data_IF_102930346066
#
_entry.id   IF_102930346066
#
_cell.length_a   1.000
_cell.length_b   1.000
_cell.length_c   1.000
_cell.angle_alpha   90.00
_cell.angle_beta   90.00
_cell.angle_gamma   90.00
#
_symmetry.space_group_name_H-M   'P 1'
#
loop_
_entity.id
_entity.type
_entity.pdbx_description
1 polymer ?
#
# COMPACT_ATOMS: atom_id res chain seq x y z
N UNK A 1 15.90 9.34 -3.20
CA UNK A 1 15.76 8.94 -2.27
C UNK A 1 15.00 9.00 -1.53
N UNK A 2 14.06 10.38 -1.17
CA UNK A 2 13.32 10.39 -0.37
C UNK A 2 12.30 10.89 -0.86
N UNK A 3 11.87 11.00 -1.99
CA UNK A 3 10.41 11.23 -2.55
C UNK A 3 9.96 9.72 -3.08
N UNK A 4 10.96 8.30 -3.34
CA UNK A 4 10.12 7.23 -3.35
C UNK A 4 9.99 6.51 -1.96
N UNK A 5 10.94 7.10 -1.19
CA UNK A 5 10.89 6.06 0.38
C UNK A 5 9.29 7.21 1.04
N UNK A 6 8.93 8.48 0.87
CA UNK A 6 8.09 8.90 1.20
C UNK A 6 6.38 8.69 0.07
N UNK A 7 6.59 8.22 -0.88
CA UNK A 7 5.70 7.59 -1.43
C UNK A 7 5.07 5.96 -0.77
N UNK A 8 6.14 5.02 -0.94
CA UNK A 8 6.39 3.66 -0.05
C UNK A 8 5.34 3.96 1.09
N UNK A 9 6.08 5.01 1.88
CA UNK A 9 5.45 5.39 3.50
C UNK A 9 4.58 5.97 3.79
N UNK A 10 3.92 6.97 2.77
CA UNK A 10 2.01 7.07 2.56
C UNK A 10 1.53 6.00 1.85
N UNK A 11 1.75 5.03 0.85
CA UNK A 11 1.30 4.15 0.78
C UNK A 11 0.64 2.84 1.74
N UNK A 12 2.08 2.42 2.64
CA UNK A 12 1.46 1.61 3.52
C UNK A 12 0.50 2.29 4.53
N UNK A 13 0.63 3.61 4.72
CA UNK A 13 -0.14 3.97 5.49
C UNK A 13 -1.86 3.85 5.14
N UNK A 14 -1.89 3.76 4.29
CA UNK A 14 -3.58 3.83 3.69
C UNK A 14 -4.18 2.51 4.02
N UNK A 15 -2.84 1.56 4.50
CA UNK A 15 -3.57 -0.37 4.92
C UNK A 15 -3.53 -0.26 6.60
N UNK A 16 -2.65 0.75 7.48
CA UNK A 16 -3.42 0.78 8.84
C UNK A 16 -4.24 1.78 9.07
N UNK A 17 -4.73 2.92 8.54
CA UNK A 17 -5.58 3.90 8.42
C UNK A 17 -7.24 3.34 9.05
N UNK A 18 -7.46 3.63 10.32
CA UNK A 18 -8.49 3.06 10.94
C UNK A 18 -9.70 4.34 10.64
N UNK A 19 -9.86 5.85 10.54
CA UNK A 19 -10.78 6.15 9.98
C UNK A 19 -11.11 6.10 8.62
N UNK A 20 -12.42 5.82 8.44
CA UNK A 20 -13.00 5.74 7.02
C UNK A 20 -12.80 6.96 6.23
N UNK A 21 -12.84 8.04 6.60
CA UNK A 21 -12.80 9.62 5.75
C UNK A 21 -11.55 9.58 5.12
N UNK A 22 -10.62 9.34 6.30
CA UNK A 22 -9.18 9.57 6.28
C UNK A 22 -8.79 8.53 4.90
N UNK A 23 -9.09 7.26 5.00
CA UNK A 23 -8.95 6.70 4.24
C UNK A 23 -9.15 6.78 2.66
N UNK A 24 -10.24 7.07 2.81
CA UNK A 24 -10.53 7.63 1.19
C UNK A 24 -9.97 8.90 0.63
N UNK A 25 -9.43 9.95 1.49
CA UNK A 25 -8.88 10.68 1.51
C UNK A 25 -7.52 10.33 0.75
N UNK A 26 -6.87 9.58 1.67
CA UNK A 26 -5.91 8.95 1.14
C UNK A 26 -5.11 8.53 -0.16
N UNK A 27 -6.59 7.36 -0.26
CA UNK A 27 -6.65 6.89 -1.46
C UNK A 27 -6.78 8.03 -2.86
N UNK A 28 -7.59 8.77 -2.52
CA UNK A 28 -7.57 9.53 -3.55
C UNK A 28 -6.46 10.46 -3.69
N UNK A 29 -5.75 10.72 -3.04
CA UNK A 29 -4.25 11.68 -2.91
C UNK A 29 -3.24 10.47 -3.58
N UNK A 30 -3.43 9.41 -3.20
CA UNK A 30 -1.53 7.87 -3.84
C UNK A 30 -2.59 7.82 -5.39
N UNK A 31 -3.43 7.18 -5.44
CA UNK A 31 -4.24 7.15 -6.83
C UNK A 31 -4.75 7.85 -7.96
N UNK A 32 -5.36 7.33 -8.89
CA UNK A 32 -6.10 8.20 -9.93
C UNK A 32 -6.96 7.82 -9.72
N UNK A 33 -8.37 8.15 -10.61
CA UNK A 33 -10.05 7.81 -10.29
C UNK A 33 -9.88 6.52 -10.81
N UNK A 34 -9.33 6.00 -11.62
CA UNK A 34 -9.17 4.66 -12.30
C UNK A 34 -8.18 3.65 -12.05
N UNK A 35 -7.33 3.93 -11.00
CA UNK A 35 -6.25 3.20 -10.37
C UNK A 35 -6.63 1.86 -10.32
N UNK A 36 -5.08 1.07 -10.69
CA UNK A 36 -5.60 -0.35 -9.94
C UNK A 36 -4.88 -1.21 -9.16
N UNK A 37 -5.01 -2.21 -9.02
CA UNK A 37 -4.21 -2.89 -7.68
C UNK A 37 -4.17 -4.28 -8.24
N UNK A 38 -3.14 -5.01 -8.38
CA UNK A 38 -2.90 -6.29 -8.51
C UNK A 38 -2.68 -6.91 -7.52
N UNK A 39 -3.07 -8.03 -6.91
CA UNK A 39 -2.64 -9.30 -5.96
C UNK A 39 -2.89 -10.80 -6.53
N UNK A 40 -2.28 -11.37 -6.29
CA UNK A 40 -2.05 -12.85 -6.69
C UNK A 40 -3.48 -12.98 -7.90
N UNK A 41 -4.47 -13.55 -8.01
CA UNK A 41 -5.51 -13.62 -8.98
C UNK A 41 -6.60 -12.68 -8.65
N UNK A 42 -6.07 -11.41 -7.99
CA UNK A 42 -7.14 -10.28 -8.04
C UNK A 42 -6.95 -9.22 -8.67
N UNK A 43 -8.03 -8.65 -9.57
CA UNK A 43 -7.38 -7.32 -9.74
C UNK A 43 -8.75 -6.24 -9.03
N UNK A 44 -8.28 -5.48 -8.94
CA UNK A 44 -8.96 -4.23 -8.10
C UNK A 44 -8.80 -2.92 -8.76
N UNK A 45 -10.19 -2.43 -9.39
CA UNK A 45 -10.24 -0.76 -10.04
C UNK A 45 -10.73 0.15 -9.08
N UNK A 46 -10.20 1.49 -9.58
CA UNK A 46 -11.06 2.54 -8.78
C UNK A 46 -11.04 2.74 -7.31
N UNK A 47 -11.35 4.10 -6.95
CA UNK A 47 -11.31 3.73 -5.61
C UNK A 47 -12.34 3.25 -4.50
N UNK A 48 -13.60 3.21 -5.48
CA UNK A 48 -14.33 2.05 -4.24
C UNK A 48 -13.99 0.53 -4.10
N UNK A 49 -13.15 -0.05 -5.49
CA UNK A 49 -12.66 -0.71 -5.32
C UNK A 49 -11.44 -1.20 -4.36
N UNK A 50 -10.58 -0.15 -4.58
CA UNK A 50 -9.49 0.00 -3.70
C UNK A 50 -9.75 -0.10 -2.30
N UNK A 51 -10.30 1.09 -1.74
CA UNK A 51 -10.95 0.97 -0.10
C UNK A 51 -11.51 -0.19 0.29
N UNK A 52 -12.36 -0.81 -0.45
CA UNK A 52 -12.41 -1.83 0.26
C UNK A 52 -11.53 -3.45 0.42
N UNK A 53 -10.84 -3.24 -0.70
CA UNK A 53 -9.51 -4.22 -0.41
C UNK A 53 -9.05 -3.90 0.61
N UNK A 54 -8.67 -2.63 0.81
CA UNK A 54 -8.22 -1.75 1.93
C UNK A 54 -8.67 -2.40 3.50
N UNK A 55 -9.90 -2.10 3.32
CA UNK A 55 -10.66 -2.36 4.72
C UNK A 55 -10.50 -3.83 4.74
N UNK A 56 -10.75 -4.57 3.98
CA UNK A 56 -11.05 -6.29 4.32
C UNK A 56 -9.35 -6.78 4.59
N UNK A 57 -7.96 -6.31 4.47
CA UNK A 57 -6.97 -6.37 5.18
C UNK A 57 -6.99 -5.63 6.24
N UNK A 58 -7.36 -4.74 6.93
CA UNK A 58 -7.28 -3.79 7.74
C UNK A 58 -7.83 -4.95 8.74
N UNK A 59 -8.97 -5.02 8.80
CA UNK A 59 -9.83 -5.84 9.85
C UNK A 59 -9.04 -6.77 9.96
N UNK A 60 -8.63 -7.86 9.07
CA UNK A 60 -8.15 -9.23 9.08
C UNK A 60 -6.73 -9.15 9.86
N UNK A 61 -5.50 -8.04 9.47
CA UNK A 61 -4.36 -8.35 9.86
C UNK A 61 -4.09 -6.91 11.06
N UNK A 62 -4.81 -6.21 11.09
CA UNK A 62 -4.64 -4.63 12.04
C UNK A 62 -5.38 -4.42 13.02
N UNK A 63 -6.74 -4.56 12.75
CA UNK A 63 -7.63 -4.67 13.64
C UNK A 63 -7.94 -5.97 14.69
N UNK A 64 -8.23 -6.78 14.09
CA UNK A 64 -8.28 -8.17 14.92
C UNK A 64 -6.72 -9.14 14.66
N UNK A 65 -6.13 -8.81 13.85
CA UNK A 65 -4.72 -9.62 13.58
C UNK A 65 -3.69 -9.43 15.10
N UNK A 66 -4.00 -8.19 15.51
CA UNK A 66 -3.02 -6.76 16.46
C UNK A 66 -1.59 -7.24 14.80
N UNK A 67 -1.67 -6.60 14.19
CA UNK A 67 -0.45 -6.29 13.57
C UNK A 67 -0.17 -4.93 12.90
N UNK A 68 1.04 -4.91 12.00
CA UNK A 68 0.77 -3.29 11.45
C UNK A 68 1.71 -3.60 10.22
N UNK A 69 1.12 -2.84 8.95
CA UNK A 69 2.22 -2.72 7.75
C UNK A 69 3.41 -1.49 8.13
N UNK A 70 4.68 -2.26 7.84
CA UNK A 70 5.32 -1.12 7.20
C UNK A 70 6.16 -0.94 5.85
N UNK A 71 6.57 -0.19 5.18
CA UNK A 71 7.65 0.14 4.50
C UNK A 71 8.67 -0.47 4.67
N UNK A 72 9.64 -1.27 3.96
CA UNK A 72 11.01 -1.44 4.23
C UNK A 72 12.04 0.03 3.58
N UNK A 73 13.04 0.10 4.32
CA UNK A 73 14.01 1.83 4.14
C UNK A 73 14.78 1.39 2.56
N UNK A 74 13.95 0.78 1.46
CA UNK A 74 14.85 0.43 0.51
C UNK A 74 14.08 0.88 -1.20
N UNK A 75 12.79 1.51 -0.80
CA UNK A 75 12.22 2.25 -1.74
C UNK A 75 13.40 3.02 -3.08
N UNK A 76 13.19 2.37 -3.90
CA UNK A 76 13.50 2.88 -5.46
C UNK A 76 12.97 3.43 -6.49
N UNK A 77 13.15 4.26 -6.91
CA UNK A 77 12.99 4.83 -7.98
C UNK A 77 13.17 4.73 -9.35
N UNK A 78 12.49 4.42 -10.64
CA UNK A 78 13.68 4.86 -11.83
C UNK A 78 12.10 4.75 -12.69
N UNK A 79 12.65 6.14 -13.29
CA UNK A 79 11.30 6.69 -14.39
C UNK A 79 9.99 6.93 -13.75
N UNK A 80 9.21 6.45 -14.11
CA UNK A 80 7.48 6.28 -13.61
C UNK A 80 6.84 5.67 -12.92
N UNK A 81 8.05 4.96 -11.74
CA UNK A 81 7.98 3.07 -11.21
C UNK A 81 8.83 3.48 -9.99
N UNK A 82 7.90 3.38 -9.17
CA UNK A 82 8.45 2.90 -7.44
C UNK A 82 8.41 1.67 -7.19
N UNK A 83 9.36 0.68 -6.43
CA UNK A 83 9.25 0.08 -6.11
C UNK A 83 9.84 -0.23 -4.64
N UNK A 84 9.40 -0.99 -3.12
CA UNK A 84 9.90 -1.38 -1.96
C UNK A 84 9.24 -2.42 -1.59
N UNK A 85 10.02 -2.84 -0.30
CA UNK A 85 9.03 -3.99 0.13
C UNK A 85 8.34 -3.54 1.26
N UNK A 86 7.09 -4.21 1.62
CA UNK A 86 5.99 -4.00 2.93
C UNK A 86 6.54 -5.25 3.70
N UNK A 87 6.23 -4.97 5.26
CA UNK A 87 5.91 -5.76 6.25
C UNK A 87 5.42 -6.07 6.83
N UNK A 88 4.68 -7.21 7.70
CA UNK A 88 3.96 -7.17 8.43
C UNK A 88 4.39 -7.71 9.50
N UNK A 89 4.26 -6.53 10.58
CA UNK A 89 5.11 -7.03 12.09
C UNK A 89 4.18 -7.35 12.87
N UNK A 90 4.17 -7.85 14.08
CA UNK A 90 3.12 -7.32 15.62
C UNK A 90 3.36 -5.95 15.59
N UNK A 91 2.24 -5.78 16.34
CA UNK A 91 2.15 -4.44 16.71
C UNK A 91 3.20 -3.81 17.88
N UNK A 92 3.05 -4.94 18.77
CA UNK A 92 4.24 -4.57 19.87
C UNK A 92 5.42 -4.97 19.91
N UNK A 93 5.75 -5.12 18.15
CA UNK A 93 7.51 -5.51 18.10
C UNK A 93 7.60 -7.32 18.12
N UNK A 94 8.39 -7.38 17.30
CA UNK A 94 8.68 -8.64 17.02
C UNK A 94 9.31 -8.75 15.31
N UNK A 95 9.16 -10.18 14.97
CA UNK A 95 9.85 -10.85 13.83
C UNK A 95 8.89 -10.27 12.51
N UNK A 96 9.42 -10.40 11.53
CA UNK A 96 8.09 -9.90 10.74
C UNK A 96 7.30 -11.68 10.21
N UNK A 97 6.14 -11.00 10.05
CA UNK A 97 4.94 -12.51 9.65
C UNK A 97 4.80 -12.51 8.18
N UNK A 98 5.36 -11.68 7.70
CA UNK A 98 4.80 -11.72 6.40
C UNK A 98 5.47 -10.51 5.87
N UNK A 99 5.91 -10.33 4.51
CA UNK A 99 6.39 -10.02 3.79
C UNK A 99 5.79 -9.72 1.88
N UNK A 100 6.37 -8.52 1.08
CA UNK A 100 6.39 -8.65 -0.43
C UNK A 100 7.27 -7.67 -0.85
N UNK A 101 6.95 -7.31 -1.91
CA UNK A 101 7.59 -5.97 -3.07
C UNK A 101 6.46 -5.84 -4.01
N UNK A 102 6.44 -4.03 -3.80
CA UNK A 102 5.18 -3.36 -4.33
C UNK A 102 6.01 -2.74 -5.24
N UNK A 103 5.34 -2.79 -6.53
CA UNK A 103 5.87 -2.24 -7.91
C UNK A 103 4.62 -1.01 -8.22
N UNK A 104 4.90 0.11 -8.40
CA UNK A 104 3.89 1.20 -8.91
C UNK A 104 4.27 1.71 -9.96
N UNK A 105 3.40 1.87 -10.84
CA UNK A 105 3.68 2.80 -12.09
C UNK A 105 2.72 4.12 -11.41
N UNK A 106 3.57 5.29 -12.28
CA UNK A 106 3.06 6.26 -11.27
C UNK A 106 2.69 7.39 -12.42
N UNK A 107 1.95 8.48 -12.67
CA UNK A 107 1.99 9.37 -13.56
C UNK A 107 3.05 10.82 -13.31
N UNK A 108 2.77 11.61 -13.99
CA UNK A 108 3.72 12.76 -13.69
C UNK A 108 3.53 13.74 -12.57
N UNK A 109 2.50 13.31 -11.78
CA UNK A 109 1.80 13.70 -10.46
C UNK A 109 2.79 12.71 -9.03
N UNK A 110 2.66 11.68 -9.74
CA UNK A 110 3.62 11.13 -8.22
C UNK A 110 1.97 10.21 -8.02
N UNK A 111 0.95 10.38 -8.75
CA UNK A 111 -0.08 9.08 -8.50
C UNK A 111 0.01 7.86 -9.02
N UNK A 112 -0.86 7.25 -8.18
CA UNK A 112 -0.64 5.54 -9.11
C UNK A 112 -1.14 5.30 -9.87
N UNK A 113 -1.32 5.03 -11.16
CA UNK A 113 -1.77 4.20 -12.27
C UNK A 113 -2.15 3.34 -11.91
N UNK A 114 -1.00 2.31 -12.00
CA UNK A 114 -0.98 0.82 -11.21
C UNK A 114 -0.07 0.44 -9.93
N UNK A 115 -0.54 -0.60 -9.22
CA UNK A 115 0.12 -1.29 -8.19
C UNK A 115 -0.09 -2.48 -8.24
N UNK A 116 1.31 -3.17 -8.44
CA UNK A 116 1.46 -4.79 -8.19
C UNK A 116 2.06 -5.07 -7.22
N UNK A 117 1.58 -5.73 -6.54
CA UNK A 117 1.94 -6.22 -5.12
C UNK A 117 2.22 -7.96 -5.15
N UNK A 118 3.75 -8.50 -4.84
CA UNK A 118 3.72 -9.70 -4.73
C UNK A 118 4.21 -10.24 -3.66
N UNK A 119 3.04 -10.48 -2.73
CA UNK A 119 3.36 -11.37 -1.20
C UNK A 119 4.50 -12.35 -1.22
N UNK A 120 5.30 -12.30 -0.45
CA UNK A 120 6.19 -13.47 -0.17
C UNK A 120 6.30 -14.86 1.41
#
# INVERSE_FOLDING_TARGET
MDDAQQLADRHVAVWNETDDERRRQAIAELWVPEGEHYVELREVRGYAGLEKRIIESHVKWVRDGGFRFRAAKDARGLHDVVTFHWEMVPKDGGEVAASGLEFLAVDKQDRILVDYQFPL
#
